data_IF_712785308731
#
_entry.id   IF_712785308731
#
_cell.length_a   1.000
_cell.length_b   1.000
_cell.length_c   1.000
_cell.angle_alpha   90.00
_cell.angle_beta   90.00
_cell.angle_gamma   90.00
#
_symmetry.space_group_name_H-M   'P 1'
#
loop_
_entity.id
_entity.type
_entity.pdbx_description
1 polymer ?
#
# COMPACT_ATOMS: atom_id res chain seq x y z
N UNK A 1 -2.18 20.61 -15.59
CA UNK A 1 -1.39 19.79 -15.31
C UNK A 1 -0.94 19.10 -17.21
N UNK A 2 0.03 18.98 -17.21
CA UNK A 2 0.77 18.49 -18.58
C UNK A 2 0.37 16.88 -18.29
N UNK A 3 0.00 16.29 -19.70
CA UNK A 3 0.19 14.68 -19.47
C UNK A 3 1.02 13.83 -19.27
N UNK A 4 2.25 14.59 -19.32
CA UNK A 4 3.26 13.99 -19.01
C UNK A 4 3.28 13.39 -17.60
N UNK A 5 3.10 14.87 -16.75
CA UNK A 5 2.92 14.45 -14.94
C UNK A 5 1.79 13.70 -15.07
N UNK A 6 1.16 13.87 -15.42
CA UNK A 6 -0.57 12.68 -15.13
C UNK A 6 0.05 11.16 -15.51
N UNK A 7 0.88 10.54 -16.40
CA UNK A 7 1.58 9.24 -17.16
C UNK A 7 2.44 9.26 -16.02
N UNK A 8 3.41 9.96 -15.48
CA UNK A 8 4.24 9.82 -14.29
C UNK A 8 4.42 9.36 -13.16
N UNK A 9 2.61 9.92 -12.67
CA UNK A 9 1.90 9.52 -11.14
C UNK A 9 1.66 8.39 -11.35
N UNK A 10 0.96 7.89 -12.57
CA UNK A 10 0.15 6.70 -12.30
C UNK A 10 1.09 5.56 -12.39
N UNK A 11 2.05 6.13 -13.36
CA UNK A 11 3.75 5.10 -13.32
C UNK A 11 4.39 4.54 -11.94
N UNK A 12 4.12 5.55 -11.29
CA UNK A 12 4.50 5.67 -9.49
C UNK A 12 3.48 4.69 -8.95
N UNK A 13 2.15 5.12 -9.18
CA UNK A 13 1.16 4.27 -7.91
C UNK A 13 1.26 3.25 -8.45
N UNK A 14 1.50 2.87 -9.67
CA UNK A 14 1.17 1.41 -10.08
C UNK A 14 2.23 0.48 -9.36
N UNK A 15 3.76 1.10 -9.57
CA UNK A 15 4.82 0.35 -9.06
C UNK A 15 4.81 0.21 -7.46
N UNK A 16 4.68 1.60 -6.63
CA UNK A 16 4.11 1.35 -5.26
C UNK A 16 3.11 -0.17 -5.03
N UNK A 17 2.20 -0.17 -5.89
CA UNK A 17 1.05 -1.06 -5.07
C UNK A 17 1.44 -2.60 -5.29
N UNK A 18 2.59 -2.80 -6.59
CA UNK A 18 2.93 -3.76 -7.31
C UNK A 18 3.88 -4.59 -5.81
N UNK A 19 4.85 -3.49 -5.42
CA UNK A 19 5.25 -3.53 -4.34
C UNK A 19 5.10 -4.04 -3.01
N UNK A 20 3.68 -3.03 -2.76
CA UNK A 20 2.86 -3.75 -1.18
C UNK A 20 2.34 -5.22 -1.91
N UNK A 21 1.88 -5.61 -2.98
CA UNK A 21 1.13 -6.51 -2.90
C UNK A 21 2.21 -8.16 -3.05
N UNK A 22 3.52 -7.43 -3.52
CA UNK A 22 4.56 -8.78 -3.55
C UNK A 22 5.21 -8.60 -2.50
N UNK A 23 5.70 -7.16 -1.52
CA UNK A 23 5.49 -7.50 0.51
C UNK A 23 4.32 -8.35 0.55
N UNK A 24 3.29 -8.21 1.02
CA UNK A 24 2.20 -9.10 1.38
C UNK A 24 2.49 -10.35 0.79
N UNK A 25 2.51 -10.56 -0.04
CA UNK A 25 2.49 -12.18 -0.89
C UNK A 25 3.47 -13.20 -0.27
N UNK A 26 4.87 -12.17 -0.15
CA UNK A 26 5.99 -12.86 0.85
C UNK A 26 6.05 -13.02 2.03
N UNK A 27 5.29 -12.25 2.49
CA UNK A 27 4.63 -12.14 4.21
C UNK A 27 3.57 -13.65 4.50
N UNK A 28 2.89 -13.64 3.60
CA UNK A 28 2.20 -14.53 3.65
C UNK A 28 2.43 -16.02 3.36
N UNK A 29 3.88 -16.27 2.33
CA UNK A 29 4.41 -17.03 2.14
C UNK A 29 5.34 -18.36 3.53
N UNK A 30 5.33 -16.89 4.21
CA UNK A 30 6.01 -17.44 5.75
C UNK A 30 5.24 -18.05 6.26
N UNK A 31 5.36 -19.35 6.85
CA UNK A 31 4.62 -20.00 8.19
C UNK A 31 5.36 -19.97 8.91
N UNK A 32 5.22 -19.54 10.13
CA UNK A 32 6.32 -19.01 10.92
C UNK A 32 6.83 -20.67 11.88
N UNK A 33 7.34 -21.20 12.13
CA UNK A 33 8.07 -22.42 13.08
C UNK A 33 8.63 -21.94 14.24
N UNK A 34 8.90 -20.60 14.15
CA UNK A 34 10.07 -20.10 15.26
C UNK A 34 10.11 -18.70 15.43
N UNK A 35 10.51 -18.01 16.25
CA UNK A 35 10.18 -16.57 16.59
C UNK A 35 11.10 -15.76 15.30
N UNK A 36 12.18 -16.01 14.65
CA UNK A 36 13.13 -15.90 13.44
C UNK A 36 12.09 -15.92 12.33
N UNK A 37 11.55 -16.88 12.36
CA UNK A 37 10.76 -16.50 10.61
C UNK A 37 9.57 -15.91 11.39
N UNK A 38 8.80 -16.06 12.40
CA UNK A 38 7.70 -14.79 12.34
C UNK A 38 8.32 -13.38 12.40
N UNK A 39 9.18 -12.91 12.80
CA UNK A 39 10.13 -11.59 12.55
C UNK A 39 9.99 -11.53 10.87
N UNK A 40 10.58 -12.16 10.30
CA UNK A 40 10.36 -12.02 8.66
C UNK A 40 8.93 -11.83 8.07
N UNK A 41 8.04 -12.68 8.88
CA UNK A 41 6.66 -12.42 8.22
C UNK A 41 6.41 -10.80 8.74
N UNK A 42 6.99 -10.88 9.75
CA UNK A 42 6.63 -9.29 10.80
C UNK A 42 7.38 -8.09 10.14
N UNK A 43 8.67 -8.54 9.23
CA UNK A 43 9.42 -7.27 8.62
C UNK A 43 8.95 -7.08 7.16
N UNK A 44 8.35 -8.28 6.48
CA UNK A 44 7.43 -8.11 4.91
C UNK A 44 6.55 -7.02 5.43
N UNK A 45 5.33 -6.95 5.96
CA UNK A 45 4.10 -6.56 6.58
C UNK A 45 4.73 -5.30 7.11
N UNK A 46 5.80 -4.92 7.73
CA UNK A 46 6.32 -3.91 7.87
C UNK A 46 6.99 -2.97 6.70
N UNK A 47 7.23 -3.38 5.74
CA UNK A 47 7.78 -2.73 4.26
C UNK A 47 6.52 -2.49 3.55
N UNK A 48 5.41 -3.50 3.90
CA UNK A 48 4.36 -3.31 2.74
C UNK A 48 3.53 -2.19 3.48
N UNK A 49 3.62 -1.78 4.51
CA UNK A 49 2.39 -0.71 5.38
C UNK A 49 3.63 0.59 5.13
N UNK A 50 4.59 0.60 4.84
CA UNK A 50 5.36 1.92 4.56
C UNK A 50 5.35 2.21 3.09
N UNK A 51 5.35 1.14 2.22
CA UNK A 51 5.15 1.31 0.72
C UNK A 51 3.86 2.13 0.71
N UNK A 52 2.59 1.72 1.52
CA UNK A 52 1.14 1.57 1.12
C UNK A 52 0.71 3.40 2.05
N UNK A 53 2.15 3.47 2.97
CA UNK A 53 2.13 5.27 3.20
C UNK A 53 2.54 6.06 1.80
N UNK A 54 3.62 5.50 1.45
CA UNK A 54 4.01 6.69 0.47
C UNK A 54 3.21 6.63 -0.67
N UNK A 55 2.35 5.60 -1.12
CA UNK A 55 1.40 5.48 -1.86
C UNK A 55 0.19 6.81 -1.38
N UNK A 56 -0.15 6.40 -0.30
CA UNK A 56 -1.06 7.37 0.19
C UNK A 56 -0.77 9.03 0.27
N UNK A 57 0.40 8.99 0.05
CA UNK A 57 1.47 10.36 0.19
C UNK A 57 1.21 11.07 -1.36
N UNK A 58 1.80 10.25 -2.27
CA UNK A 58 1.51 10.12 -3.72
C UNK A 58 0.09 10.55 -4.22
N UNK A 59 -0.78 9.92 -3.67
CA UNK A 59 -2.36 10.18 -3.89
C UNK A 59 -2.77 11.62 -3.11
N UNK A 60 -2.60 11.78 -2.40
CA UNK A 60 -2.18 13.45 -2.15
C UNK A 60 -2.16 14.52 -2.75
N UNK A 61 -0.86 13.88 -3.15
CA UNK A 61 0.09 15.12 -4.57
C UNK A 61 -0.56 15.05 -5.77
N UNK A 62 -1.27 13.77 -6.39
CA UNK A 62 -2.58 13.90 -6.97
C UNK A 62 -3.65 14.66 -6.92
N UNK A 63 -4.81 14.41 -6.36
CA UNK A 63 -5.48 15.51 -5.10
C UNK A 63 -5.08 16.99 -5.35
N UNK A 64 -4.17 17.32 -4.81
CA UNK A 64 -4.07 18.91 -4.82
C UNK A 64 -3.54 19.30 -6.46
N UNK A 65 -2.85 18.28 -7.21
CA UNK A 65 -3.12 18.98 -8.73
C UNK A 65 -4.35 19.14 -9.83
N UNK A 66 -5.22 17.65 -9.00
CA UNK A 66 -6.72 18.27 -9.35
C UNK A 66 -7.45 19.40 -9.27
N UNK A 67 -6.93 20.04 -7.76
CA UNK A 67 -7.69 20.96 -7.39
C UNK A 67 -7.22 22.15 -7.95
N UNK A 68 -6.44 21.94 -8.22
CA UNK A 68 -5.32 23.45 -9.47
C UNK A 68 -5.73 23.00 -10.68
N UNK A 69 -6.36 21.91 -11.03
CA UNK A 69 -6.75 21.94 -12.69
C UNK A 69 -8.15 21.17 -12.90
N UNK A 70 -9.35 21.25 -12.26
CA UNK A 70 -10.07 20.52 -12.24
C UNK A 70 -10.85 20.02 -13.41
N UNK A 71 -10.75 20.75 -14.64
CA UNK A 71 -11.55 20.40 -15.79
C UNK A 71 -10.92 19.59 -16.44
N UNK A 72 -9.52 19.61 -16.48
CA UNK A 72 -8.79 18.69 -17.01
C UNK A 72 -8.62 17.56 -16.92
N UNK A 73 -8.38 17.04 -15.46
CA UNK A 73 -7.88 15.97 -14.83
C UNK A 73 -9.65 14.94 -13.83
N UNK A 74 -11.05 15.45 -14.41
CA UNK A 74 -12.59 14.94 -14.02
C UNK A 74 -11.93 13.58 -14.34
N UNK A 75 -11.46 12.57 -15.16
CA UNK A 75 -11.58 11.27 -15.38
C UNK A 75 -10.55 11.08 -14.31
N UNK A 76 -9.05 11.84 -13.73
CA UNK A 76 -8.41 11.01 -12.45
C UNK A 76 -9.27 11.04 -11.47
N UNK A 77 -9.83 11.69 -11.07
CA UNK A 77 -10.70 12.08 -9.98
C UNK A 77 -11.59 10.63 -9.09
N UNK A 78 -12.47 9.77 -10.64
CA UNK A 78 -12.37 8.97 -10.31
C UNK A 78 -11.60 7.67 -9.76
N UNK A 79 -10.54 7.86 -10.70
CA UNK A 79 -9.76 7.10 -10.42
C UNK A 79 -8.90 7.03 -8.98
N UNK A 80 -9.09 8.16 -8.47
CA UNK A 80 -8.44 8.43 -6.84
C UNK A 80 -8.86 8.43 -5.77
N UNK A 81 -10.45 8.52 -5.92
CA UNK A 81 -11.34 7.92 -5.55
C UNK A 81 -11.44 6.27 -5.35
N UNK A 82 -11.11 5.42 -6.06
CA UNK A 82 -11.19 4.30 -6.40
C UNK A 82 -9.69 3.57 -5.63
N UNK A 83 -8.52 4.22 -6.13
CA UNK A 83 -7.16 4.00 -5.31
C UNK A 83 -7.14 4.86 -3.86
N UNK A 84 -8.41 5.61 -3.89
CA UNK A 84 -8.25 5.62 -1.98
C UNK A 84 -8.70 4.45 -1.55
N UNK A 85 -9.66 4.37 -1.87
CA UNK A 85 -10.68 2.90 -1.62
C UNK A 85 -9.81 2.19 -1.23
N UNK A 86 -9.25 1.21 -1.70
CA UNK A 86 -8.50 0.23 -2.20
C UNK A 86 -7.13 0.14 -1.10
N UNK A 87 -6.74 1.27 -1.03
CA UNK A 87 -5.39 1.74 -0.18
C UNK A 87 -6.10 1.69 1.51
N UNK A 88 -7.24 2.16 1.52
CA UNK A 88 -8.00 1.81 2.76
C UNK A 88 -8.31 0.59 3.36
N UNK A 89 -8.57 -0.29 2.22
CA UNK A 89 -8.88 -1.94 2.31
C UNK A 89 -7.43 -2.24 2.85
N UNK A 90 -6.61 -2.02 2.30
CA UNK A 90 -5.46 -3.16 1.80
C UNK A 90 -4.28 -2.13 3.57
N UNK A 91 -4.66 -1.32 4.32
CA UNK A 91 -4.38 -0.65 5.46
C UNK A 91 -4.87 -1.68 6.17
N UNK A 92 -6.30 -1.72 6.23
CA UNK A 92 -7.37 -2.57 7.22
C UNK A 92 -6.46 -4.32 7.47
N UNK A 93 -6.52 -4.46 6.21
CA UNK A 93 -6.24 -6.08 6.11
C UNK A 93 -4.62 -6.09 6.97
N UNK A 94 -3.57 -5.55 6.31
CA UNK A 94 -1.99 -5.36 7.19
C UNK A 94 -2.22 -5.16 8.11
N UNK A 95 -3.09 -4.33 9.19
CA UNK A 95 -2.92 -4.26 10.38
C UNK A 95 -4.21 -5.43 10.80
N UNK A 96 -4.61 -5.73 10.58
CA UNK A 96 -5.61 -6.72 11.02
C UNK A 96 -4.49 -8.35 11.08
N UNK A 97 -3.73 -8.76 9.81
CA UNK A 97 -2.96 -9.46 10.09
C UNK A 97 -1.32 -9.28 10.78
N UNK A 98 -0.81 -8.02 11.63
CA UNK A 98 -0.39 -7.96 11.85
C UNK A 98 -0.70 -8.37 13.80
N UNK A 99 -1.64 -7.47 13.73
CA UNK A 99 -2.21 -8.23 15.26
C UNK A 99 -2.76 -9.41 15.33
N UNK A 100 -3.45 -10.37 14.64
CA UNK A 100 -3.52 -11.31 14.46
C UNK A 100 -2.25 -12.67 14.92
N UNK A 101 -0.66 -11.99 14.01
CA UNK A 101 0.38 -12.67 13.65
C UNK A 101 1.01 -12.79 15.15
N UNK A 102 0.67 -11.71 15.54
CA UNK A 102 0.97 -10.80 17.53
C UNK A 102 0.39 -12.20 18.31
N UNK A 103 -0.57 -12.36 18.54
CA UNK A 103 -1.47 -13.55 19.14
C UNK A 103 -0.95 -14.73 18.62
N UNK A 104 -0.76 -15.23 17.68
CA UNK A 104 -1.02 -16.56 17.13
C UNK A 104 0.68 -16.35 16.97
N UNK A 105 1.35 -15.75 17.36
CA UNK A 105 2.92 -16.28 17.06
C UNK A 105 3.90 -16.27 18.34
N UNK A 106 3.03 -15.45 19.18
CA UNK A 106 3.54 -15.06 20.91
C UNK A 106 4.20 -16.19 21.25
N UNK A 107 4.10 -17.28 21.15
CA UNK A 107 4.61 -18.87 21.65
C UNK A 107 5.43 -19.45 21.10
N UNK A 108 6.02 -19.02 20.01
CA UNK A 108 6.87 -19.35 19.44
C UNK A 108 8.70 -19.95 19.73
N UNK A 109 9.18 -20.92 19.70
CA UNK A 109 10.48 -20.79 20.20
C UNK A 109 11.84 -20.12 19.81
#
# INVERSE_FOLDING_TARGET
MPKRYTFYGAQELSALADTVYNEVKMANSVFPGNQHEAQLRRDHLIEANATLQALIGQLGIMADLLKQNPEKLRWLDNSLEEWASLVSEEAKLISGVKKSDKERFKNLP
#
